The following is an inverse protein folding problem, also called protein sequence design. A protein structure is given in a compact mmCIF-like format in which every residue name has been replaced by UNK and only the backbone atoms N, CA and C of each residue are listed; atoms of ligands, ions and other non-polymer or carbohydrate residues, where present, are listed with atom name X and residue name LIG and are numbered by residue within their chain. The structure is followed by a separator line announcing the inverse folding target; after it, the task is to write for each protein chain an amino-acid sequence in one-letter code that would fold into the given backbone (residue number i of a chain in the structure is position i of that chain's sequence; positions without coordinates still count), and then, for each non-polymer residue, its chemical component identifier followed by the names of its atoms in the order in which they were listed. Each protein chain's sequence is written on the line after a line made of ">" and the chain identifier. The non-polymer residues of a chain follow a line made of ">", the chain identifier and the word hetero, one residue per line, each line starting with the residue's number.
data_IF_344432885134
#
_entry.id   IF_344432885134
#
_cell.length_a   1.000
_cell.length_b   1.000
_cell.length_c   1.000
_cell.angle_alpha   90.00
_cell.angle_beta   90.00
_cell.angle_gamma   90.00
#
_symmetry.space_group_name_H-M   'P 1'
#
loop_
_entity.id
_entity.type
_entity.pdbx_description
1 polymer ?
#
# COMPACT_ATOMS: atom_id res chain seq x y z
N UNK A 1 -0.34 11.27 -38.95
CA UNK A 1 0.37 9.88 -38.42
C UNK A 1 -0.36 10.39 -37.25
N UNK A 2 -1.06 9.59 -36.70
CA UNK A 2 -1.93 9.32 -34.88
C UNK A 2 -0.37 9.38 -33.99
N UNK A 3 -0.34 10.72 -33.75
CA UNK A 3 0.84 10.13 -32.05
C UNK A 3 0.16 9.02 -31.05
N UNK A 4 0.79 7.88 -31.47
CA UNK A 4 0.16 6.93 -30.89
C UNK A 4 0.06 7.38 -29.08
N UNK A 5 -0.59 6.89 -28.51
CA UNK A 5 -1.06 6.87 -26.86
C UNK A 5 0.29 6.42 -26.10
N UNK A 6 1.36 7.35 -26.06
CA UNK A 6 2.58 7.36 -25.39
C UNK A 6 2.40 7.29 -23.89
N UNK A 7 0.76 7.01 -23.34
CA UNK A 7 1.03 6.55 -21.83
C UNK A 7 0.71 4.90 -21.54
N UNK A 8 0.49 4.62 -22.74
CA UNK A 8 0.05 2.82 -22.16
C UNK A 8 -1.62 2.68 -21.31
N UNK A 9 -2.31 3.95 -21.64
CA UNK A 9 -3.87 3.68 -21.17
C UNK A 9 -4.98 3.66 -22.45
N UNK A 10 -5.46 2.68 -22.28
CA UNK A 10 -7.00 2.04 -23.56
C UNK A 10 -7.81 3.00 -23.59
N UNK A 11 -8.41 3.50 -24.92
CA UNK A 11 -9.50 4.66 -24.93
C UNK A 11 -10.35 3.74 -23.85
N UNK A 12 -11.36 5.13 -23.56
CA UNK A 12 -12.33 4.98 -22.57
C UNK A 12 -11.47 5.21 -21.06
N UNK A 13 -10.34 4.71 -20.69
CA UNK A 13 -9.46 5.00 -19.44
C UNK A 13 -9.73 7.09 -19.13
N UNK A 14 -9.97 7.77 -18.41
CA UNK A 14 -9.94 8.70 -17.93
C UNK A 14 -8.05 9.49 -18.02
N UNK A 15 -7.14 8.52 -18.15
CA UNK A 15 -6.06 8.92 -18.17
C UNK A 15 -5.58 8.94 -20.05
N UNK A 16 -6.36 8.28 -20.70
CA UNK A 16 -6.02 8.33 -21.94
C UNK A 16 -5.87 9.65 -22.55
N UNK A 17 -4.34 9.35 -23.22
CA UNK A 17 -4.22 10.57 -24.01
C UNK A 17 -3.49 11.91 -22.86
N UNK A 18 -3.73 11.43 -22.02
CA UNK A 18 -2.62 12.40 -20.88
C UNK A 18 -1.11 11.98 -20.64
N UNK A 19 -0.44 12.90 -20.80
CA UNK A 19 0.96 12.93 -20.95
C UNK A 19 1.42 14.20 -19.75
N UNK A 20 2.57 14.28 -19.51
CA UNK A 20 3.59 15.13 -18.67
C UNK A 20 2.52 15.64 -17.68
N UNK A 21 2.28 16.89 -17.68
CA UNK A 21 2.00 18.01 -16.70
C UNK A 21 0.21 17.65 -16.95
N UNK A 22 -0.21 17.41 -17.77
CA UNK A 22 -1.59 17.39 -17.27
C UNK A 22 -2.21 15.61 -16.78
N UNK A 23 -1.46 14.66 -16.99
CA UNK A 23 -1.46 13.97 -16.14
C UNK A 23 -0.60 13.90 -15.07
N UNK A 24 0.17 14.87 -14.41
CA UNK A 24 -0.10 14.76 -13.11
C UNK A 24 -1.23 15.58 -12.09
N UNK A 25 -1.34 16.31 -13.06
CA UNK A 25 -2.47 17.31 -12.79
C UNK A 25 -3.86 16.31 -12.03
N UNK A 26 -4.20 15.20 -13.38
CA UNK A 26 -5.12 13.96 -13.14
C UNK A 26 -4.76 13.49 -11.47
N UNK A 27 -3.25 12.97 -11.78
CA UNK A 27 -3.45 12.55 -9.74
C UNK A 27 -3.15 13.30 -8.70
N UNK A 28 -2.90 14.74 -9.11
CA UNK A 28 -3.32 15.35 -7.82
C UNK A 28 -4.25 15.92 -7.95
N UNK A 29 -5.57 15.77 -8.57
CA UNK A 29 -7.04 16.07 -8.23
C UNK A 29 -7.88 14.63 -7.75
N UNK A 30 -7.24 13.71 -7.63
CA UNK A 30 -7.36 12.52 -6.62
C UNK A 30 -7.77 12.58 -5.01
N UNK A 31 -8.79 12.19 -4.73
CA UNK A 31 -8.81 12.50 -2.93
C UNK A 31 -7.65 11.69 -2.60
N UNK A 32 -7.21 12.64 -1.65
CA UNK A 32 -5.99 11.56 -1.11
C UNK A 32 -5.76 10.36 -0.01
N UNK A 33 -5.30 9.75 -0.33
CA UNK A 33 -5.41 8.52 0.59
C UNK A 33 -3.73 8.05 1.24
N UNK A 34 -3.12 7.66 2.21
CA UNK A 34 -2.54 7.71 2.68
C UNK A 34 -2.07 6.64 3.20
N UNK A 35 -0.73 5.95 3.34
CA UNK A 35 -0.26 4.52 3.95
C UNK A 35 0.55 4.87 4.78
N UNK A 36 0.00 4.70 6.08
CA UNK A 36 0.72 4.85 7.42
C UNK A 36 1.05 3.50 7.76
N UNK A 37 2.65 3.78 8.03
CA UNK A 37 3.36 2.44 8.65
C UNK A 37 4.03 2.99 10.04
N UNK A 38 3.83 2.29 10.90
CA UNK A 38 4.25 2.48 12.23
C UNK A 38 4.81 0.97 12.61
N UNK A 39 6.44 0.85 12.83
CA UNK A 39 7.11 0.05 13.68
C UNK A 39 7.66 0.47 15.29
N UNK A 40 7.42 -0.87 15.99
CA UNK A 40 7.14 -0.55 17.31
C UNK A 40 8.65 -0.62 17.92
N UNK A 41 9.01 -0.28 18.66
CA UNK A 41 10.17 -0.66 19.65
C UNK A 41 10.31 -1.87 20.17
N UNK A 42 11.42 -2.57 20.45
CA UNK A 42 11.38 -3.76 21.18
C UNK A 42 10.96 -3.89 22.56
N UNK A 43 10.44 -4.81 23.07
CA UNK A 43 9.88 -5.07 24.13
C UNK A 43 8.60 -4.24 24.36
N UNK A 44 8.07 -3.86 23.61
CA UNK A 44 6.50 -3.42 23.70
C UNK A 44 5.32 -3.75 23.59
N UNK A 45 5.62 -5.37 23.49
CA UNK A 45 4.05 -6.18 23.80
C UNK A 45 3.63 -6.03 24.38
N UNK A 46 3.34 -5.84 25.70
CA UNK A 46 2.76 -5.88 27.02
C UNK A 46 2.12 -4.14 26.94
N UNK A 47 2.67 -3.65 26.58
CA UNK A 47 1.91 -1.71 26.30
C UNK A 47 1.25 -2.36 25.12
N UNK A 48 1.68 -2.99 24.33
CA UNK A 48 0.81 -2.99 22.99
C UNK A 48 -0.71 -3.91 23.45
N UNK A 49 -0.47 -4.50 24.05
CA UNK A 49 -1.82 -5.63 23.95
C UNK A 49 -2.83 -4.78 25.29
N UNK A 50 -2.24 -3.84 25.69
CA UNK A 50 -2.99 -3.38 26.89
C UNK A 50 -3.51 -2.20 26.20
N UNK A 51 -3.18 -2.08 25.42
CA UNK A 51 -3.58 -0.26 24.59
C UNK A 51 -4.47 -1.03 22.97
N UNK A 52 -4.54 -2.22 22.61
CA UNK A 52 -4.96 -2.46 21.88
C UNK A 52 -6.46 -2.23 21.47
N UNK A 53 -7.82 -2.35 22.55
CA UNK A 53 -8.77 -2.08 22.68
C UNK A 53 -8.98 -0.32 22.60
N UNK A 54 -8.37 0.34 22.98
CA UNK A 54 -8.22 1.57 22.63
C UNK A 54 -7.81 2.45 21.03
N UNK A 55 -6.82 1.34 20.32
CA UNK A 55 -6.62 1.28 19.18
C UNK A 55 -7.36 1.41 18.33
N UNK A 56 -7.64 0.14 18.72
CA UNK A 56 -9.49 -0.26 17.49
C UNK A 56 -10.43 0.91 17.93
N UNK A 57 -10.99 1.01 18.95
CA UNK A 57 -12.32 2.43 18.88
C UNK A 57 -11.50 3.95 17.98
N UNK A 58 -10.36 3.96 18.36
CA UNK A 58 -9.64 5.31 17.98
C UNK A 58 -9.81 4.93 16.21
N UNK A 59 -10.07 3.97 15.98
CA UNK A 59 -9.82 3.67 13.92
C UNK A 59 -11.35 3.51 13.59
N UNK A 60 -12.01 2.96 14.37
CA UNK A 60 -13.31 2.55 14.41
C UNK A 60 -14.08 3.87 14.64
N UNK A 61 -13.43 4.75 15.04
CA UNK A 61 -14.19 6.65 15.06
C UNK A 61 -14.05 6.88 13.90
N UNK A 62 -12.89 6.98 12.67
CA UNK A 62 -12.91 7.35 11.28
C UNK A 62 -14.09 6.74 10.20
N UNK A 63 -14.54 5.73 10.62
CA UNK A 63 -16.02 5.25 9.67
C UNK A 63 -15.24 4.98 8.18
N UNK A 64 -15.85 5.37 7.90
CA UNK A 64 -15.24 5.46 6.30
C UNK A 64 -14.64 6.03 5.41
N UNK A 65 -13.62 7.00 6.36
CA UNK A 65 -12.06 7.12 6.03
C UNK A 65 -11.18 6.19 6.25
N UNK A 66 -11.47 5.02 6.68
CA UNK A 66 -10.74 4.01 7.07
C UNK A 66 -10.56 3.03 5.97
N UNK A 67 -9.68 3.17 4.90
CA UNK A 67 -9.66 2.04 4.05
C UNK A 67 -9.68 0.64 4.35
N UNK A 68 -8.49 0.33 5.50
CA UNK A 68 -8.08 -0.73 5.82
C UNK A 68 -7.01 -0.53 7.01
N UNK A 69 -6.48 -1.44 7.97
CA UNK A 69 -6.01 -1.39 8.89
C UNK A 69 -5.37 -2.41 9.29
N UNK A 70 -4.02 -3.23 9.92
CA UNK A 70 -3.44 -4.28 10.44
C UNK A 70 -2.59 -4.24 10.93
N UNK A 71 -2.01 -5.56 11.58
CA UNK A 71 -0.31 -5.57 12.10
C UNK A 71 0.47 -5.77 11.60
N UNK A 72 1.88 -5.48 11.35
CA UNK A 72 2.77 -6.22 10.73
C UNK A 72 3.10 -7.23 12.29
N UNK A 73 3.55 -8.40 11.37
CA UNK A 73 3.94 -9.71 12.49
C UNK A 73 5.11 -10.55 11.76
N UNK A 74 5.56 -11.44 12.95
CA UNK A 74 6.97 -11.60 12.28
C UNK A 74 6.61 -13.04 11.24
N UNK A 75 7.15 -13.65 10.27
CA UNK A 75 6.84 -14.59 10.14
C UNK A 75 6.24 -15.52 10.20
N UNK A 76 6.88 -16.08 11.65
CA UNK A 76 5.94 -17.29 11.88
C UNK A 76 4.73 -17.09 12.88
N UNK A 77 4.92 -15.38 13.08
CA UNK A 77 3.06 -15.16 13.29
C UNK A 77 3.10 -14.57 14.83
N UNK A 78 4.55 -15.02 15.56
CA UNK A 78 3.91 -15.30 17.01
C UNK A 78 4.23 -13.52 17.78
N UNK A 79 4.91 -12.62 16.93
CA UNK A 79 5.46 -11.62 17.00
C UNK A 79 5.19 -10.42 16.49
N UNK A 80 4.21 -9.48 16.95
CA UNK A 80 3.33 -8.26 16.57
C UNK A 80 4.58 -7.19 16.35
N UNK A 81 5.09 -6.61 14.66
CA UNK A 81 6.31 -5.89 14.65
C UNK A 81 5.72 -4.28 14.60
N UNK A 82 4.42 -3.73 14.30
CA UNK A 82 3.79 -2.82 14.59
C UNK A 82 2.37 -2.84 13.94
N UNK A 83 2.25 -1.63 13.24
CA UNK A 83 0.68 -1.54 12.58
C UNK A 83 0.35 -0.68 11.45
N UNK A 84 -0.04 -1.20 10.52
CA UNK A 84 -0.62 -0.10 8.85
C UNK A 84 -1.73 0.21 8.99
N UNK A 85 -1.61 1.51 8.44
CA UNK A 85 -3.31 2.22 8.27
C UNK A 85 -3.73 2.69 7.14
N UNK A 86 -3.97 2.44 6.60
CA UNK A 86 -4.70 2.66 4.77
C UNK A 86 -5.97 3.80 4.91
N UNK A 87 -5.68 5.23 5.00
CA UNK A 87 -6.55 6.16 4.97
C UNK A 87 -7.00 7.01 4.14
N UNK A 88 -8.00 7.22 3.67
CA UNK A 88 -8.59 8.91 3.34
C UNK A 88 -8.99 9.67 3.57
N UNK A 89 -7.83 10.55 3.56
CA UNK A 89 -7.79 11.93 4.68
C UNK A 89 -7.59 13.23 3.62
N UNK A 90 -7.70 14.40 4.05
CA UNK A 90 -7.82 15.36 2.93
C UNK A 90 -6.50 15.82 2.71
N UNK A 91 -5.28 15.67 3.76
CA UNK A 91 -3.92 16.21 3.49
C UNK A 91 -2.90 15.66 4.33
N UNK A 92 -1.55 16.18 4.38
CA UNK A 92 -0.89 15.37 5.00
C UNK A 92 -0.76 16.00 6.44
N UNK A 93 -1.46 17.20 6.80
CA UNK A 93 -1.29 17.80 8.19
C UNK A 93 -2.74 16.71 8.56
N UNK A 94 -3.70 16.13 7.65
CA UNK A 94 -4.39 15.73 9.04
C UNK A 94 -4.27 13.75 8.69
N UNK A 95 -3.21 13.45 7.81
CA UNK A 95 -2.36 12.54 8.13
C UNK A 95 -1.24 12.30 9.59
N UNK A 96 -1.28 13.58 9.38
CA UNK A 96 0.02 13.57 10.68
C UNK A 96 -0.98 13.69 12.27
N UNK A 97 -1.94 14.85 12.22
CA UNK A 97 -3.02 14.83 12.88
C UNK A 97 -3.69 13.01 13.48
N UNK A 98 -4.07 12.56 12.32
CA UNK A 98 -4.84 10.93 12.69
C UNK A 98 -3.45 10.31 13.91
N UNK A 99 -1.71 10.54 13.38
CA UNK A 99 -0.85 9.82 13.57
C UNK A 99 -0.88 10.02 15.35
N UNK A 100 -0.47 11.33 15.36
CA UNK A 100 -0.25 12.10 16.62
C UNK A 100 -1.42 12.19 17.74
N UNK A 101 -2.91 11.49 17.08
CA UNK A 101 -3.40 11.47 18.35
C UNK A 101 -3.49 9.85 18.51
N UNK A 102 -3.15 8.88 17.94
CA UNK A 102 -3.13 7.46 17.56
C UNK A 102 -2.91 6.89 19.12
N UNK A 103 -3.45 5.90 19.86
CA UNK A 103 -3.00 5.65 20.85
C UNK A 103 -1.65 5.24 21.41
N UNK A 104 -1.16 4.16 20.59
CA UNK A 104 0.25 3.71 20.50
C UNK A 104 0.96 4.62 20.19
N UNK A 105 1.15 5.21 19.63
CA UNK A 105 1.76 6.45 18.88
C UNK A 105 2.01 7.56 20.42
N UNK A 106 1.06 7.86 21.07
CA UNK A 106 1.02 8.82 22.13
C UNK A 106 1.26 7.86 23.34
N UNK A 107 1.26 6.44 23.58
CA UNK A 107 1.86 6.08 24.63
C UNK A 107 3.95 5.82 23.98
N UNK A 108 4.00 5.98 22.85
CA UNK A 108 5.48 6.23 22.72
C UNK A 108 5.96 4.77 22.06
N UNK A 109 5.21 4.06 21.51
CA UNK A 109 5.55 2.57 21.14
C UNK A 109 6.61 2.66 20.01
N UNK A 110 6.15 3.73 18.86
CA UNK A 110 6.51 3.63 18.26
C UNK A 110 8.27 3.67 17.63
N UNK A 111 8.77 3.35 17.45
CA UNK A 111 10.13 3.92 17.20
C UNK A 111 10.34 4.43 15.45
N UNK A 112 9.57 4.08 15.01
CA UNK A 112 9.79 4.70 13.13
C UNK A 112 8.36 4.49 12.63
N UNK A 113 8.31 6.05 12.22
CA UNK A 113 6.91 5.80 11.29
C UNK A 113 6.81 6.23 9.94
N UNK A 114 6.47 5.72 9.32
CA UNK A 114 6.17 6.01 7.40
C UNK A 114 5.44 6.74 6.95
N UNK A 115 4.59 7.76 5.99
CA UNK A 115 2.97 8.29 6.26
C UNK A 115 3.77 8.78 4.45
N UNK A 116 2.84 7.61 3.42
CA UNK A 116 3.30 7.63 2.41
C UNK A 116 1.66 8.15 1.82
N UNK A 117 2.09 8.88 0.43
CA UNK A 117 0.54 9.31 -0.20
C UNK A 117 0.48 8.46 -0.91
N UNK A 118 -0.87 7.67 -1.30
CA UNK A 118 -0.92 6.27 -1.93
C UNK A 118 -2.11 6.51 -2.72
N UNK A 119 -2.31 5.74 -3.87
CA UNK A 119 -3.87 5.75 -4.66
C UNK A 119 -3.98 4.06 -5.26
N UNK A 120 -5.10 3.95 -4.40
CA UNK A 120 -5.91 2.78 -4.09
C UNK A 120 -6.18 2.29 -5.38
N UNK A 121 -5.52 1.54 -6.38
CA UNK A 121 -6.24 0.87 -7.77
C UNK A 121 -7.56 -0.11 -7.75
N UNK A 122 -7.69 -0.36 -6.78
CA UNK A 122 -8.95 -1.02 -6.61
C UNK A 122 -10.34 -0.68 -6.01
N UNK A 123 -10.21 0.44 -5.31
CA UNK A 123 -11.39 1.17 -5.06
C UNK A 123 -12.16 0.40 -4.27
N UNK A 124 -11.51 -0.76 -3.26
CA UNK A 124 -12.13 -1.60 -2.35
C UNK A 124 -11.85 -1.56 -1.02
N UNK A 125 -12.29 -1.29 0.61
CA UNK A 125 -11.95 -1.10 1.78
C UNK A 125 -11.80 -2.78 2.75
N UNK A 126 -11.27 -2.66 3.38
CA UNK A 126 -10.80 -3.95 4.06
C UNK A 126 -12.53 -4.55 4.57
N UNK A 127 -13.40 -4.26 4.95
CA UNK A 127 -15.03 -4.37 5.29
C UNK A 127 -15.32 -4.98 4.09
N UNK A 128 -14.78 -4.83 2.33
CA UNK A 128 -15.45 -5.45 1.66
C UNK A 128 -15.08 -6.91 0.58
N UNK A 129 -13.79 -6.89 1.65
CA UNK A 129 -12.47 -8.17 1.38
C UNK A 129 -13.26 -9.56 2.30
N UNK A 130 -13.55 -10.68 1.79
CA UNK A 130 -13.76 -11.99 2.43
C UNK A 130 -12.84 -12.95 2.18
N UNK A 131 -12.17 -12.97 3.55
CA UNK A 131 -10.97 -13.46 3.74
C UNK A 131 -11.04 -15.32 3.32
N UNK A 132 -10.15 -15.40 2.87
CA UNK A 132 -9.29 -16.71 2.35
C UNK A 132 -9.17 -18.16 3.70
N UNK A 133 -8.47 -17.58 4.88
CA UNK A 133 -8.31 -18.36 5.26
C UNK A 133 -6.68 -18.46 5.28
N UNK A 134 -5.40 -17.96 4.43
CA UNK A 134 -4.71 -17.90 4.36
C UNK A 134 -3.63 -16.74 5.03
N UNK A 135 -2.30 -16.79 4.81
CA UNK A 135 -1.56 -15.81 4.94
C UNK A 135 -1.71 -14.35 4.22
N UNK A 136 -1.51 -13.34 5.10
CA UNK A 136 -1.67 -11.91 4.32
C UNK A 136 -0.16 -11.36 4.24
N UNK A 137 0.26 -11.05 3.57
CA UNK A 137 1.23 -10.11 2.88
C UNK A 137 1.49 -9.26 2.18
N UNK A 138 2.04 -7.83 3.18
CA UNK A 138 2.33 -6.32 2.62
C UNK A 138 3.47 -6.47 1.85
N UNK A 139 3.83 -5.85 0.49
CA UNK A 139 4.43 -5.57 -0.60
C UNK A 139 5.02 -4.77 -0.57
N UNK A 140 6.09 -3.94 -0.65
CA UNK A 140 6.46 -2.71 -0.76
C UNK A 140 7.71 -2.58 -1.83
N UNK A 141 7.48 -1.86 -2.62
CA UNK A 141 8.85 -1.38 -3.77
C UNK A 141 9.44 -0.50 -3.94
N UNK A 142 10.02 0.72 -3.92
CA UNK A 142 10.38 1.55 -4.23
C UNK A 142 11.20 1.66 -5.49
N UNK A 143 10.57 3.14 -6.31
CA UNK A 143 10.96 2.68 -7.74
C UNK A 143 11.94 2.91 -8.14
N UNK A 144 12.74 2.55 -8.93
CA UNK A 144 13.82 2.99 -10.12
C UNK A 144 14.00 3.04 -11.59
N UNK A 145 12.78 1.87 -11.73
CA UNK A 145 12.57 1.95 -13.39
C UNK A 145 12.74 3.38 -14.37
N UNK A 146 12.70 4.04 -15.52
CA UNK A 146 12.23 5.01 -15.82
C UNK A 146 10.34 5.39 -16.40
N UNK A 147 10.09 6.44 -16.63
CA UNK A 147 9.04 5.92 -17.45
C UNK A 147 8.71 4.74 -18.76
N UNK A 148 9.63 5.12 -19.68
CA UNK A 148 10.35 4.16 -20.53
C UNK A 148 10.07 2.73 -20.04
N UNK A 149 10.95 2.41 -18.99
CA UNK A 149 10.96 1.03 -18.34
C UNK A 149 9.44 0.73 -17.97
N UNK A 150 8.87 1.31 -17.49
CA UNK A 150 7.40 0.89 -17.09
C UNK A 150 6.12 0.75 -18.20
N UNK A 151 6.65 1.53 -19.08
CA UNK A 151 5.34 1.49 -20.75
C UNK A 151 5.95 0.34 -21.36
N UNK A 152 7.08 0.07 -21.19
CA UNK A 152 7.65 -1.42 -22.10
C UNK A 152 7.24 -2.75 -21.15
N UNK A 153 7.22 -2.85 -20.05
CA UNK A 153 6.62 -4.06 -19.52
C UNK A 153 4.91 -3.66 -18.70
N UNK A 154 4.49 -2.93 -19.36
CA UNK A 154 2.99 -2.42 -18.70
C UNK A 154 2.36 -3.40 -18.77
N UNK A 155 2.01 -4.33 -20.29
CA UNK A 155 1.58 -5.15 -20.23
C UNK A 155 1.69 -6.41 -19.72
N UNK A 156 3.16 -6.91 -19.98
CA UNK A 156 3.39 -8.25 -18.75
C UNK A 156 2.56 -7.96 -17.42
N UNK A 157 2.71 -6.82 -16.70
CA UNK A 157 2.33 -6.59 -15.38
C UNK A 157 1.48 -6.32 -15.28
N UNK A 158 0.39 -5.93 -16.13
CA UNK A 158 -1.15 -5.83 -16.30
C UNK A 158 -1.39 -7.61 -15.89
N UNK A 159 -1.28 -8.38 -16.77
CA UNK A 159 -1.40 -9.78 -17.30
C UNK A 159 -0.62 -10.61 -16.40
N UNK A 160 -0.08 -9.95 -15.30
CA UNK A 160 1.00 -10.82 -14.82
C UNK A 160 -0.17 -10.58 -13.10
N UNK A 161 -0.65 -9.35 -12.65
CA UNK A 161 -1.58 -8.99 -11.90
C UNK A 161 -3.23 -9.58 -12.20
N UNK A 162 -3.62 -9.45 -12.91
CA UNK A 162 -4.71 -10.70 -13.74
C UNK A 162 -4.82 -11.87 -13.17
N UNK A 163 -3.39 -12.90 -13.44
CA UNK A 163 -3.66 -14.04 -12.69
C UNK A 163 -3.51 -14.30 -11.76
N UNK A 164 -3.16 -13.12 -10.70
CA UNK A 164 -3.41 -13.35 -9.03
C UNK A 164 -4.44 -12.46 -8.55
N UNK A 165 -5.05 -12.00 -9.82
CA UNK A 165 -6.70 -10.91 -8.98
C UNK A 165 -6.80 -11.13 -7.97
N UNK A 166 -7.61 -12.49 -7.64
CA UNK A 166 -8.14 -12.87 -6.88
C UNK A 166 -7.19 -12.87 -4.70
N UNK A 167 -5.98 -12.96 -5.14
CA UNK A 167 -5.27 -12.80 -3.98
C UNK A 167 -4.80 -11.53 -3.15
N UNK A 168 -5.51 -10.40 -4.12
CA UNK A 168 -5.25 -9.02 -3.84
C UNK A 168 -6.22 -8.60 -3.25
N UNK A 169 -6.07 -8.59 -1.77
CA UNK A 169 -6.96 -8.35 -0.77
C UNK A 169 -7.30 -6.80 -0.58
N UNK A 170 -7.50 -5.82 0.07
CA UNK A 170 -8.04 -4.05 -0.77
C UNK A 170 -7.57 -3.48 -1.18
N UNK A 171 -5.71 -3.49 -0.88
CA UNK A 171 -4.65 -2.36 -1.06
C UNK A 171 -3.72 -3.02 -2.16
N UNK A 172 -3.81 -2.13 -3.64
CA UNK A 172 -2.97 -2.10 -3.91
C UNK A 172 -2.85 -0.84 -5.23
N UNK A 173 -1.39 -0.59 -5.43
CA UNK A 173 -1.44 0.70 -6.14
C UNK A 173 -0.39 2.02 -5.57
N UNK A 174 0.09 2.91 -6.57
CA UNK A 174 1.26 3.17 -6.33
C UNK A 174 1.02 3.93 -5.16
N UNK A 175 2.61 4.07 -4.70
CA UNK A 175 2.99 4.87 -3.48
C UNK A 175 3.46 6.50 -4.63
N UNK A 176 2.77 7.65 -4.09
CA UNK A 176 3.24 9.07 -4.76
C UNK A 176 3.93 9.60 -4.20
N UNK A 177 4.56 10.87 -4.93
CA UNK A 177 5.13 12.16 -4.38
C UNK A 177 4.29 12.51 -3.41
N UNK A 178 4.59 13.47 -2.18
CA UNK A 178 3.75 14.57 -1.31
C UNK A 178 2.56 14.97 -2.02
N UNK A 179 2.74 15.71 -3.06
CA UNK A 179 1.96 16.38 -3.98
C UNK A 179 1.13 15.01 -4.85
N UNK A 180 1.18 13.98 -4.19
CA UNK A 180 0.78 12.88 -5.41
C UNK A 180 0.29 12.79 -6.86
N UNK A 181 1.43 13.63 -7.35
CA UNK A 181 1.65 13.52 -8.81
C UNK A 181 2.81 12.55 -9.55
N UNK A 182 3.55 12.25 -8.82
CA UNK A 182 4.49 11.34 -9.79
C UNK A 182 4.22 9.88 -8.67
N UNK A 183 4.89 8.63 -9.41
CA UNK A 183 4.83 7.53 -8.71
C UNK A 183 6.30 7.38 -8.64
N UNK A 184 6.57 6.88 -7.19
CA UNK A 184 7.48 6.92 -6.63
C UNK A 184 7.78 5.44 -5.87
N UNK A 185 7.06 4.38 -6.36
CA UNK A 185 6.76 3.28 -5.80
C UNK A 185 5.72 2.45 -5.89
N UNK A 186 5.40 1.54 -4.84
CA UNK A 186 4.56 0.40 -5.13
C UNK A 186 4.05 0.04 -3.74
N UNK A 187 2.75 -0.43 -2.92
CA UNK A 187 2.56 -1.40 -2.34
C UNK A 187 1.01 -2.41 -2.52
N UNK A 188 1.02 -2.95 -2.28
CA UNK A 188 0.33 -4.33 -2.84
C UNK A 188 0.15 -5.36 -1.02
N UNK A 189 -0.95 -5.37 -0.87
CA UNK A 189 -1.68 -6.53 -0.22
C UNK A 189 -2.34 -7.76 -0.77
N UNK A 190 -1.72 -8.65 0.05
CA UNK A 190 -1.72 -10.01 -1.32
C UNK A 190 -2.56 -10.92 0.26
N UNK A 191 -2.69 -11.82 -0.29
CA UNK A 191 -3.51 -13.46 0.53
C UNK A 191 -2.97 -14.69 -0.35
N UNK A 192 -1.92 -15.09 0.23
CA UNK A 192 -1.16 -16.38 -0.44
C UNK A 192 -1.09 -17.66 0.61
N UNK A 193 -0.77 -18.81 -0.13
CA UNK A 193 -0.31 -19.62 1.01
C UNK A 193 0.56 -19.71 2.40
N UNK A 194 1.50 -19.05 1.93
CA UNK A 194 2.79 -18.68 2.51
C UNK A 194 3.81 -17.91 2.30
N UNK A 195 5.04 -17.60 2.88
CA UNK A 195 5.81 -16.78 2.57
C UNK A 195 6.53 -17.17 1.04
N UNK A 196 6.87 -18.30 1.12
CA UNK A 196 7.39 -18.72 -0.24
C UNK A 196 6.72 -18.33 -1.33
N UNK A 197 5.64 -17.93 -1.42
CA UNK A 197 4.55 -18.46 -2.43
C UNK A 197 4.42 -16.41 -2.62
N UNK A 198 4.55 -15.66 -1.35
CA UNK A 198 4.97 -14.18 -1.37
C UNK A 198 6.15 -13.92 -1.92
N UNK A 199 7.01 -14.81 -1.49
CA UNK A 199 8.78 -14.47 -2.61
C UNK A 199 9.02 -14.84 -4.20
N UNK A 200 8.15 -16.09 -4.22
CA UNK A 200 7.94 -16.38 -5.56
C UNK A 200 7.29 -15.16 -6.51
N UNK A 201 5.64 -14.82 -6.37
CA UNK A 201 5.28 -13.71 -6.60
C UNK A 201 5.89 -12.65 -7.08
N UNK A 202 6.36 -11.52 -5.84
CA UNK A 202 7.47 -10.55 -6.39
C UNK A 202 8.52 -11.09 -6.99
N UNK A 203 9.52 -12.17 -6.98
CA UNK A 203 10.30 -12.40 -7.45
C UNK A 203 9.85 -12.33 -9.28
N UNK A 204 9.15 -12.89 -9.63
CA UNK A 204 8.17 -13.36 -11.27
C UNK A 204 7.88 -11.71 -11.19
N UNK A 205 7.60 -10.96 -10.51
CA UNK A 205 6.51 -9.71 -11.18
C UNK A 205 7.13 -9.08 -12.01
N UNK A 206 6.81 -8.39 -13.37
CA UNK A 206 7.51 -8.49 -14.85
C UNK A 206 8.33 -6.92 -14.18
N UNK A 207 8.25 -5.92 -13.31
CA UNK A 207 8.48 -4.75 -12.69
C UNK A 207 9.89 -5.50 -12.08
N UNK A 208 9.64 -5.97 -10.70
CA UNK A 208 10.23 -6.30 -9.96
C UNK A 208 11.64 -7.14 -10.76
N UNK A 209 11.19 -7.82 -11.22
CA UNK A 209 12.08 -8.69 -11.51
C UNK A 209 12.81 -8.27 -13.09
N UNK A 210 12.76 -7.27 -13.49
CA UNK A 210 13.46 -6.55 -14.82
C UNK A 210 13.91 -5.39 -13.83
N UNK A 211 13.89 -5.17 -12.36
CA UNK A 211 14.86 -4.32 -12.19
C UNK A 211 14.25 -3.22 -11.78
N UNK A 212 12.84 -2.77 -11.95
CA UNK A 212 11.85 -0.95 -12.23
C UNK A 212 11.67 -0.76 -10.43
N UNK A 213 11.84 -1.38 -9.61
CA UNK A 213 12.39 -1.98 -8.18
C UNK A 213 13.16 -1.46 -7.51
N UNK A 214 13.40 -0.78 -6.90
CA UNK A 214 14.99 -1.19 -5.74
C UNK A 214 14.92 -2.45 -4.99
N UNK A 215 16.19 -2.97 -4.78
CA UNK A 215 16.53 -4.51 -4.45
C UNK A 215 16.42 -4.45 -2.62
N UNK A 216 16.06 -3.86 -2.55
CA UNK A 216 15.61 -3.39 -0.63
C UNK A 216 14.23 -3.35 -0.72
N UNK A 217 13.10 -4.02 -1.56
CA UNK A 217 11.74 -4.21 -1.79
C UNK A 217 11.84 -5.37 -0.23
N UNK A 218 10.40 -5.10 0.16
CA UNK A 218 9.97 -5.54 1.42
C UNK A 218 8.76 -6.33 1.67
N UNK A 219 8.86 -7.77 1.96
CA UNK A 219 8.10 -8.56 2.01
C UNK A 219 7.68 -8.39 3.23
N UNK A 220 6.53 -7.86 4.31
CA UNK A 220 6.43 -8.22 5.84
C UNK A 220 5.09 -8.99 5.53
N UNK A 221 4.92 -9.61 6.67
CA UNK A 221 3.51 -10.85 7.03
C UNK A 221 2.66 -9.49 7.84
N UNK A 222 1.18 -9.83 7.40
CA UNK A 222 0.88 -8.79 7.32
C UNK A 222 -0.51 -9.19 8.00
N UNK A 223 -1.52 -8.82 8.94
CA UNK A 223 -2.80 -9.71 9.85
C UNK A 223 -3.56 -8.29 9.69
N UNK A 224 -5.40 -8.95 9.95
CA UNK A 224 -6.28 -7.63 10.16
C UNK A 224 -6.16 -7.36 11.46
N UNK A 225 -6.69 -6.01 11.32
CA UNK A 225 -6.60 -5.44 12.70
C UNK A 225 -8.00 -5.44 13.80
N UNK A 226 -8.91 -6.67 13.47
CA UNK A 226 -9.46 -6.64 14.05
C UNK A 226 -9.74 -7.73 15.17
#
# INVERSE_FOLDING_TARGET
>A
MSQGNMTGYLPGDPRYGLSGEALRNYYRAKPAQWAIYCWDKPGTQATRRALLPNQKRYVEDFGERVIGYGHFVSDDGRDTLGTSFFMQLDDRAAADKFLADEPLNKAGLYQRVEVHRWSNSFQKRQVDYRRKGLQQFLCTGPKTGTPEFFRAHLHAHESYFAAYGDSFIFFRGPIRSADGADNIGTALLLELPDRSAADKFWNEEPFAKNGGYQKDWHITRWVFGD
#
